data_IF_560651275441
#
_entry.id   IF_560651275441
#
_cell.length_a   1.000
_cell.length_b   1.000
_cell.length_c   1.000
_cell.angle_alpha   90.00
_cell.angle_beta   90.00
_cell.angle_gamma   90.00
#
_symmetry.space_group_name_H-M   'P 1'
#
loop_
_entity.id
_entity.type
_entity.pdbx_description
1 polymer ?
#
# COMPACT_ATOMS: atom_id res chain seq x y z
N UNK A 1 -12.62 46.39 13.10
CA UNK A 1 -12.08 44.93 12.87
C UNK A 1 -12.21 43.65 13.62
N UNK A 2 -12.97 43.30 12.99
CA UNK A 2 -13.19 41.48 13.27
C UNK A 2 -11.87 41.12 13.58
N UNK A 3 -11.57 40.02 14.94
CA UNK A 3 -10.33 39.38 15.27
C UNK A 3 -10.20 38.44 14.14
N UNK A 4 -9.28 38.24 13.84
CA UNK A 4 -8.33 37.13 12.89
C UNK A 4 -8.58 35.88 14.30
N UNK A 5 -9.01 34.75 13.25
CA UNK A 5 -8.80 33.44 14.41
C UNK A 5 -7.53 32.76 13.57
N UNK A 6 -7.26 31.87 14.79
CA UNK A 6 -6.18 30.54 14.45
C UNK A 6 -7.29 29.55 13.91
N UNK A 7 -6.74 28.48 12.98
CA UNK A 7 -7.38 27.52 12.59
C UNK A 7 -6.34 26.58 13.05
N UNK A 8 -7.22 25.29 13.38
CA UNK A 8 -6.34 23.91 13.68
C UNK A 8 -7.15 22.90 12.69
N UNK A 9 -6.02 22.47 12.15
CA UNK A 9 -6.38 20.99 11.29
C UNK A 9 -5.90 19.38 12.00
N UNK A 10 -7.33 18.83 12.67
CA UNK A 10 -6.85 17.32 12.47
C UNK A 10 -7.35 16.42 11.90
N UNK A 11 -6.79 15.66 11.24
CA UNK A 11 -7.05 14.54 10.48
C UNK A 11 -7.16 13.04 10.62
N UNK A 12 -7.66 12.44 9.92
CA UNK A 12 -8.08 10.32 10.59
C UNK A 12 -8.18 10.48 8.98
N UNK A 13 -7.31 9.81 8.46
CA UNK A 13 -7.08 8.71 7.33
C UNK A 13 -8.33 7.40 7.51
N UNK A 14 -8.35 6.99 6.57
CA UNK A 14 -9.49 5.80 7.00
C UNK A 14 -7.89 4.34 6.48
N UNK A 15 -8.46 3.01 6.85
CA UNK A 15 -7.08 2.31 6.87
C UNK A 15 -5.66 2.30 5.64
N UNK A 16 -5.28 2.87 5.96
CA UNK A 16 -3.75 3.07 4.78
C UNK A 16 -3.39 1.80 4.34
N UNK A 17 -2.54 1.31 5.32
CA UNK A 17 -2.12 -0.27 5.24
C UNK A 17 -3.00 -1.13 4.71
N UNK A 18 -2.35 -2.45 4.93
CA UNK A 18 -2.62 -3.34 3.82
C UNK A 18 -2.15 -4.20 3.01
N UNK A 19 -2.73 -5.07 2.30
CA UNK A 19 -1.98 -6.10 1.47
C UNK A 19 -2.27 -4.94 -0.38
N UNK A 20 -0.91 -4.92 -1.26
CA UNK A 20 -0.89 -4.38 -2.47
C UNK A 20 -2.13 -5.58 -3.10
N UNK A 21 -2.69 -4.91 -4.08
CA UNK A 21 -4.21 -5.59 -4.42
C UNK A 21 -5.45 -5.02 -4.49
N UNK A 22 -5.28 -4.17 -3.02
CA UNK A 22 -6.42 -3.90 -2.54
C UNK A 22 -6.79 -2.53 -3.51
N UNK A 23 -8.60 -2.82 -3.72
CA UNK A 23 -9.31 -1.98 -4.67
C UNK A 23 -10.03 -0.81 -3.73
N UNK A 24 -10.06 -1.01 -2.80
CA UNK A 24 -10.63 0.20 -1.74
C UNK A 24 -9.80 2.02 -2.08
N UNK A 25 -10.88 2.55 -2.25
CA UNK A 25 -10.47 4.17 -2.10
C UNK A 25 -10.13 4.34 -0.88
N UNK A 26 -8.68 5.53 -0.86
CA UNK A 26 -8.01 6.35 0.04
C UNK A 26 -8.59 7.33 0.34
N UNK A 27 -9.38 6.89 1.68
CA UNK A 27 -10.41 8.67 2.19
C UNK A 27 -9.47 9.21 3.11
N UNK A 28 -9.49 10.35 3.89
CA UNK A 28 -9.42 11.19 4.90
C UNK A 28 -10.55 11.85 5.10
N UNK A 29 -10.37 11.66 6.65
CA UNK A 29 -11.41 12.82 7.14
C UNK A 29 -10.80 14.21 8.17
N UNK A 30 -10.70 15.26 7.80
CA UNK A 30 -10.33 16.81 8.25
C UNK A 30 -11.40 17.18 8.65
N UNK A 31 -10.83 17.42 10.22
CA UNK A 31 -11.82 18.42 10.78
C UNK A 31 -11.14 19.66 11.49
N UNK A 32 -12.12 20.67 11.11
CA UNK A 32 -11.53 22.33 11.37
C UNK A 32 -11.94 22.76 12.61
N UNK A 33 -11.05 22.74 13.55
CA UNK A 33 -11.18 23.67 14.67
C UNK A 33 -10.86 25.43 15.00
N UNK A 34 -11.72 26.22 15.54
CA UNK A 34 -11.31 27.45 14.97
C UNK A 34 -11.00 28.37 16.73
N UNK A 35 -10.48 28.91 17.07
CA UNK A 35 -10.65 29.57 18.47
C UNK A 35 -11.61 30.85 18.37
N UNK A 36 -11.70 31.57 17.30
CA UNK A 36 -12.82 32.66 16.95
C UNK A 36 -14.07 31.74 17.17
N UNK A 37 -14.80 33.42 17.37
CA UNK A 37 -16.50 33.57 17.90
C UNK A 37 -16.99 33.06 16.27
N UNK A 38 -16.55 33.32 15.23
CA UNK A 38 -17.01 33.25 13.76
C UNK A 38 -17.40 32.49 13.32
N UNK A 39 -18.20 31.66 12.65
CA UNK A 39 -18.16 30.78 11.54
C UNK A 39 -18.20 31.37 10.30
N UNK A 40 -17.32 30.51 9.75
CA UNK A 40 -16.89 30.66 8.06
C UNK A 40 -17.05 29.65 7.28
N UNK A 41 -17.03 29.43 6.19
CA UNK A 41 -16.92 28.27 5.11
C UNK A 41 -15.18 28.37 4.70
N UNK A 42 -14.00 27.42 4.70
CA UNK A 42 -12.93 27.41 4.68
C UNK A 42 -12.70 26.16 3.75
N UNK A 43 -11.81 26.67 2.44
CA UNK A 43 -11.26 26.07 1.15
C UNK A 43 -9.76 25.62 1.58
N UNK A 44 -10.18 23.76 1.51
CA UNK A 44 -8.58 23.26 1.18
C UNK A 44 -8.29 22.55 0.62
N UNK A 45 -6.95 21.86 0.56
CA UNK A 45 -6.67 21.16 -0.49
C UNK A 45 -5.48 19.84 0.34
N UNK A 46 -6.67 18.80 -0.04
CA UNK A 46 -5.99 16.97 0.55
C UNK A 46 -5.26 16.64 -0.60
N UNK A 47 -3.74 16.33 -0.55
CA UNK A 47 -3.72 15.57 -1.35
C UNK A 47 -3.27 14.12 -1.14
N UNK A 48 -3.16 13.31 -1.47
CA UNK A 48 -2.85 12.05 -1.36
C UNK A 48 -1.42 11.52 -2.33
N UNK A 49 -0.27 11.22 -1.73
CA UNK A 49 0.87 11.23 -1.91
C UNK A 49 0.75 9.37 -2.26
N UNK A 50 1.82 8.63 -3.21
CA UNK A 50 2.48 7.51 -3.52
C UNK A 50 3.59 7.40 -3.44
N UNK A 51 4.28 6.74 -2.56
CA UNK A 51 5.65 6.01 -3.13
C UNK A 51 5.99 4.69 -3.12
N UNK A 52 6.12 4.50 -4.62
CA UNK A 52 6.09 2.86 -5.21
C UNK A 52 7.41 2.44 -4.34
N UNK A 53 7.83 1.24 -4.68
CA UNK A 53 8.88 0.53 -4.15
C UNK A 53 10.54 1.10 -4.57
N UNK A 54 9.95 1.19 -6.22
CA UNK A 54 11.16 1.82 -6.95
C UNK A 54 11.09 3.35 -6.78
N UNK A 55 10.77 3.72 -5.53
CA UNK A 55 10.60 5.52 -5.22
C UNK A 55 9.78 6.52 -6.17
N UNK A 56 9.33 5.78 -7.20
CA UNK A 56 8.62 6.64 -8.06
C UNK A 56 7.43 7.71 -7.36
N UNK A 57 7.52 8.51 -7.73
CA UNK A 57 6.25 9.23 -6.93
C UNK A 57 4.84 9.72 -7.57
N UNK A 58 3.68 9.71 -7.10
CA UNK A 58 2.44 10.07 -7.95
C UNK A 58 1.87 11.02 -6.40
N UNK A 59 0.66 11.75 -6.90
CA UNK A 59 0.07 12.29 -6.15
C UNK A 59 -1.43 12.78 -6.83
N UNK A 60 -2.55 13.15 -6.01
CA UNK A 60 -3.61 13.44 -6.65
C UNK A 60 -4.24 14.78 -5.54
N UNK A 61 -4.58 15.66 -5.88
CA UNK A 61 -5.22 16.91 -5.36
C UNK A 61 -6.57 16.51 -4.95
N UNK A 62 -7.59 17.01 -3.79
CA UNK A 62 -8.88 16.57 -3.54
C UNK A 62 -9.13 18.33 -2.80
N UNK A 63 -10.08 18.63 -3.50
CA UNK A 63 -10.34 20.25 -3.34
C UNK A 63 -11.60 19.73 -2.11
N UNK A 64 -11.47 20.49 -1.11
CA UNK A 64 -12.70 20.30 -0.09
C UNK A 64 -13.03 21.94 1.20
N UNK A 65 -14.49 22.01 0.64
CA UNK A 65 -15.18 23.07 1.73
C UNK A 65 -15.90 22.14 3.10
N UNK A 66 -15.20 23.17 3.95
CA UNK A 66 -16.06 22.93 5.53
C UNK A 66 -15.90 24.21 6.40
N UNK A 67 -16.67 24.18 7.68
CA UNK A 67 -17.02 25.13 8.35
C UNK A 67 -15.74 25.15 9.09
N UNK A 68 -15.18 26.34 9.09
CA UNK A 68 -13.76 26.57 10.04
C UNK A 68 -14.04 25.82 11.82
N UNK A 69 -15.30 24.95 11.61
CA UNK A 69 -15.68 24.30 12.89
C UNK A 69 -16.31 23.00 12.31
N UNK A 70 -15.94 22.80 11.53
CA UNK A 70 -16.88 20.65 10.82
C UNK A 70 -15.63 20.31 10.47
N UNK A 71 -16.42 19.78 9.79
CA UNK A 71 -15.17 18.28 9.01
C UNK A 71 -15.97 18.55 7.67
N UNK A 72 -14.84 17.75 6.45
CA UNK A 72 -15.10 17.16 5.27
C UNK A 72 -14.23 15.91 5.26
N UNK A 73 -14.81 15.16 4.22
CA UNK A 73 -14.43 13.69 4.05
C UNK A 73 -14.28 13.93 2.39
N UNK A 74 -12.54 13.63 2.36
CA UNK A 74 -12.50 13.48 0.81
C UNK A 74 -11.97 11.99 0.53
N UNK A 75 -11.69 11.63 -0.74
CA UNK A 75 -11.54 10.04 -1.81
C UNK A 75 -10.61 10.40 -2.73
N UNK A 76 -10.08 9.47 -2.79
CA UNK A 76 -9.06 9.45 -3.88
C UNK A 76 -8.93 7.33 -4.03
N UNK A 77 -8.71 7.23 -5.81
CA UNK A 77 -8.64 5.79 -5.98
C UNK A 77 -7.47 5.59 -6.52
N UNK A 78 -7.13 4.66 -6.51
CA UNK A 78 -5.63 4.31 -7.07
C UNK A 78 -5.57 4.94 -9.17
N UNK A 79 -6.63 4.65 -9.49
CA UNK A 79 -6.79 4.66 -10.83
C UNK A 79 -6.86 6.56 -11.04
N UNK A 80 -7.08 7.27 -10.10
CA UNK A 80 -6.92 8.90 -10.40
C UNK A 80 -5.19 9.05 -9.91
N UNK A 81 -4.49 8.24 -9.74
CA UNK A 81 -3.23 8.48 -9.91
C UNK A 81 -2.48 8.23 -10.90
N UNK A 82 -2.94 6.82 -10.95
CA UNK A 82 -2.66 5.81 -12.80
C UNK A 82 -3.41 5.62 -13.04
N UNK A 83 -3.98 5.54 -14.10
CA UNK A 83 -5.14 5.06 -15.13
C UNK A 83 -4.66 3.47 -15.43
N UNK A 84 -3.07 2.94 -15.38
CA UNK A 84 -2.52 1.98 -15.69
C UNK A 84 -2.80 1.02 -14.75
N UNK A 85 -3.01 1.69 -13.53
CA UNK A 85 -3.19 0.53 -12.79
C UNK A 85 -4.57 0.11 -12.27
N UNK A 86 -4.67 -1.50 -11.62
CA UNK A 86 -6.16 -2.09 -11.82
C UNK A 86 -5.92 -2.18 -10.00
N UNK A 87 -4.93 -1.94 -9.74
CA UNK A 87 -5.36 -1.88 -7.78
C UNK A 87 -4.10 -1.18 -6.96
N UNK A 88 -3.61 -0.63 -5.82
CA UNK A 88 -2.86 -0.45 -5.36
C UNK A 88 -1.91 -0.95 -5.15
N UNK A 89 -0.65 -0.56 -6.18
CA UNK A 89 0.60 -1.50 -6.04
C UNK A 89 1.45 -1.56 -4.09
N UNK A 90 2.28 -2.07 -4.43
CA UNK A 90 3.29 -2.01 -3.41
C UNK A 90 4.08 -0.69 -2.95
N UNK A 91 4.13 0.02 -2.04
CA UNK A 91 4.32 1.49 -1.58
C UNK A 91 4.05 1.88 -0.56
N UNK A 92 4.45 2.90 -0.34
CA UNK A 92 3.27 3.54 0.84
C UNK A 92 2.92 5.21 0.26
N UNK A 93 2.06 5.49 1.05
CA UNK A 93 0.58 6.33 0.70
C UNK A 93 0.43 7.11 2.16
N UNK A 94 0.10 8.58 1.61
CA UNK A 94 -0.33 9.19 2.79
C UNK A 94 -1.50 10.66 2.56
N UNK A 95 -1.83 10.84 3.81
CA UNK A 95 -2.64 12.43 3.18
C UNK A 95 -1.39 13.45 3.26
N UNK A 96 -1.73 14.90 2.85
CA UNK A 96 -1.43 16.25 3.20
C UNK A 96 -2.63 16.57 3.11
N UNK A 97 -2.72 17.84 4.07
CA UNK A 97 -3.65 19.10 3.84
C UNK A 97 -3.01 20.10 4.31
N UNK A 98 -3.37 21.33 3.17
CA UNK A 98 -2.89 21.97 3.14
C UNK A 98 -4.20 23.09 2.91
N UNK A 99 -4.11 24.34 3.68
CA UNK A 99 -5.52 25.39 4.54
C UNK A 99 -4.89 26.95 3.96
N UNK A 100 -4.68 27.34 2.75
CA UNK A 100 -4.56 28.99 2.71
C UNK A 100 -4.73 29.84 3.48
N UNK A 101 -4.11 31.00 3.76
CA UNK A 101 -5.05 31.86 4.51
C UNK A 101 -6.29 32.38 3.79
N UNK A 102 -7.18 32.33 4.35
CA UNK A 102 -8.44 33.16 3.60
C UNK A 102 -9.48 33.55 4.76
N UNK A 103 -10.45 34.81 4.09
CA UNK A 103 -11.66 35.16 5.18
C UNK A 103 -10.88 35.73 6.26
N UNK A 104 -11.22 35.44 7.60
CA UNK A 104 -10.98 35.82 8.84
C UNK A 104 -9.46 35.14 9.38
N UNK A 105 -8.80 34.08 9.09
CA UNK A 105 -7.79 33.67 9.25
C UNK A 105 -6.50 34.37 9.48
N UNK A 106 -5.94 34.35 10.42
CA UNK A 106 -4.82 35.17 10.98
C UNK A 106 -3.68 34.04 9.85
N UNK A 107 -3.67 32.95 9.74
CA UNK A 107 -2.01 32.56 9.19
C UNK A 107 -2.98 31.03 8.02
N UNK A 108 -1.99 30.73 7.57
CA UNK A 108 -2.14 29.56 6.37
C UNK A 108 -1.67 28.26 7.49
N UNK A 109 -2.69 27.19 7.05
CA UNK A 109 -2.18 25.87 8.07
C UNK A 109 -2.30 24.79 7.28
N UNK A 110 -1.07 23.84 7.90
CA UNK A 110 -0.68 22.66 7.04
C UNK A 110 -0.80 21.28 7.96
N UNK A 111 -1.10 20.53 7.66
CA UNK A 111 -0.63 18.96 8.20
C UNK A 111 -0.41 17.97 7.29
N UNK A 112 1.13 17.78 7.66
CA UNK A 112 2.03 16.49 6.57
C UNK A 112 1.90 15.29 7.00
N UNK A 113 1.35 14.27 6.68
CA UNK A 113 0.89 13.30 6.96
C UNK A 113 2.16 12.34 6.73
N UNK A 114 3.11 12.09 6.02
CA UNK A 114 4.04 11.20 5.82
C UNK A 114 4.47 10.14 6.89
N UNK A 115 4.82 11.18 8.03
CA UNK A 115 5.38 10.29 9.55
C UNK A 115 4.17 10.61 10.35
N UNK A 116 3.06 10.43 9.88
CA UNK A 116 1.72 10.37 10.66
C UNK A 116 1.06 9.17 10.82
N UNK A 117 1.15 8.28 11.83
CA UNK A 117 0.69 6.77 11.30
C UNK A 117 -1.10 6.87 11.35
N UNK A 118 -1.82 7.99 11.50
CA UNK A 118 -3.24 8.42 11.63
C UNK A 118 -3.23 8.90 9.59
N UNK A 119 -2.31 9.16 8.84
CA UNK A 119 -2.13 9.46 7.50
C UNK A 119 -1.74 8.85 7.01
N UNK A 120 -0.81 7.79 7.35
CA UNK A 120 -0.02 7.31 6.37
C UNK A 120 0.13 5.90 6.49
N UNK A 121 0.29 4.81 5.52
CA UNK A 121 0.36 3.39 5.72
C UNK A 121 1.25 3.30 4.49
N UNK A 122 1.33 1.25 4.67
CA UNK A 122 1.83 0.62 3.20
C UNK A 122 1.28 -0.73 3.19
N UNK A 123 1.19 -0.12 1.53
CA UNK A 123 0.84 -1.60 1.20
C UNK A 123 1.70 -2.72 0.81
N UNK A 124 1.82 -3.74 1.21
CA UNK A 124 3.17 -5.04 1.11
C UNK A 124 2.74 -6.02 0.32
N UNK A 125 3.47 -6.13 -0.62
CA UNK A 125 3.47 -7.61 -1.14
C UNK A 125 3.51 -8.73 -0.14
N UNK A 126 2.22 -9.42 -0.17
CA UNK A 126 2.37 -11.03 0.29
C UNK A 126 4.31 -11.56 -0.11
N UNK A 127 5.07 -12.13 0.85
CA UNK A 127 6.70 -12.74 0.54
C UNK A 127 6.08 -14.27 -0.49
N UNK A 128 6.75 -14.96 -1.36
CA UNK A 128 6.19 -16.17 -1.85
C UNK A 128 6.68 -16.97 -0.74
N UNK A 129 5.83 -17.90 -0.48
CA UNK A 129 6.08 -19.10 0.44
C UNK A 129 7.02 -20.30 -0.50
N UNK A 130 7.87 -21.18 0.34
CA UNK A 130 8.55 -21.99 -0.39
C UNK A 130 8.39 -23.15 0.76
N UNK A 131 8.33 -24.47 0.16
CA UNK A 131 8.51 -25.81 0.79
C UNK A 131 8.31 -26.97 0.16
N UNK A 132 9.56 -28.41 0.66
CA UNK A 132 9.60 -29.47 0.39
C UNK A 132 8.63 -30.46 0.66
N UNK A 133 7.90 -30.93 0.43
CA UNK A 133 7.54 -32.32 0.80
C UNK A 133 8.36 -33.65 -0.04
N UNK A 134 8.06 -34.92 0.85
CA UNK A 134 8.81 -36.39 0.43
C UNK A 134 7.87 -36.94 -0.45
N UNK A 135 7.92 -38.37 -0.77
CA UNK A 135 7.30 -38.62 -1.47
C UNK A 135 6.18 -39.20 -0.91
N UNK A 136 6.04 -39.55 0.17
CA UNK A 136 4.66 -39.49 1.11
C UNK A 136 4.10 -38.03 1.56
N UNK A 137 4.34 -37.52 0.83
CA UNK A 137 3.41 -35.97 1.04
C UNK A 137 3.88 -35.32 2.36
N UNK A 138 4.85 -35.85 3.35
CA UNK A 138 5.16 -34.62 4.37
C UNK A 138 6.13 -34.14 4.49
N UNK A 139 5.81 -32.64 4.69
CA UNK A 139 6.57 -31.41 4.62
C UNK A 139 7.96 -32.05 5.68
N UNK A 140 9.12 -31.37 5.02
CA UNK A 140 10.22 -31.58 4.92
C UNK A 140 10.81 -30.09 6.15
N UNK A 141 11.14 -30.22 6.83
CA UNK A 141 11.40 -28.78 8.18
C UNK A 141 13.02 -28.64 7.91
N UNK A 142 13.27 -26.70 7.53
CA UNK A 142 14.63 -26.43 6.91
C UNK A 142 15.52 -26.52 8.36
N UNK A 143 16.13 -27.48 8.45
CA UNK A 143 17.47 -27.27 9.10
C UNK A 143 17.01 -29.07 10.00
N UNK A 144 16.06 -29.42 10.21
CA UNK A 144 15.78 -30.62 11.02
C UNK A 144 15.86 -31.48 10.47
N UNK A 145 15.22 -31.95 9.25
CA UNK A 145 15.38 -33.04 7.91
C UNK A 145 16.09 -33.39 7.25
N UNK A 146 17.26 -34.64 7.45
CA UNK A 146 18.26 -34.77 6.32
C UNK A 146 17.09 -35.50 5.00
N UNK A 147 17.86 -35.01 3.99
CA UNK A 147 17.02 -35.50 2.18
C UNK A 147 17.68 -36.74 2.15
N UNK A 148 17.29 -38.03 2.10
CA UNK A 148 18.06 -39.45 1.95
C UNK A 148 18.37 -39.23 0.39
N UNK A 149 19.41 -39.53 -0.20
CA UNK A 149 20.14 -39.49 -1.60
C UNK A 149 19.14 -40.35 -2.32
N UNK A 150 18.90 -40.04 -3.66
CA UNK A 150 18.06 -40.77 -4.14
C UNK A 150 16.59 -40.49 -4.26
N UNK A 151 16.14 -39.86 -3.08
CA UNK A 151 14.52 -39.85 -2.48
C UNK A 151 13.90 -38.39 -3.53
N UNK A 152 12.82 -38.31 -3.86
CA UNK A 152 11.86 -37.94 -4.85
C UNK A 152 11.34 -36.66 -3.49
N UNK A 153 11.49 -35.74 -4.23
CA UNK A 153 11.03 -34.48 -3.45
C UNK A 153 9.99 -33.59 -4.34
N UNK A 154 8.71 -32.81 -4.15
CA UNK A 154 7.90 -31.95 -4.42
C UNK A 154 8.61 -30.92 -4.13
N UNK A 155 9.36 -29.66 -4.30
CA UNK A 155 8.90 -28.14 -4.20
C UNK A 155 7.67 -27.42 -4.68
N UNK A 156 7.49 -27.18 -3.41
CA UNK A 156 5.97 -26.51 -3.66
C UNK A 156 6.73 -24.71 -3.23
N UNK A 157 6.21 -24.48 -4.65
CA UNK A 157 6.22 -22.30 -4.57
C UNK A 157 5.16 -21.77 -4.71
N UNK A 158 4.30 -21.07 -3.25
CA UNK A 158 3.51 -20.20 -3.44
C UNK A 158 4.06 -18.32 -3.78
N UNK A 159 2.95 -18.15 -4.96
CA UNK A 159 3.33 -16.82 -4.84
C UNK A 159 2.00 -16.01 -5.16
N UNK A 160 2.06 -14.77 -5.19
CA UNK A 160 0.79 -14.03 -5.10
C UNK A 160 1.37 -12.69 -6.24
N UNK A 161 0.65 -12.81 -7.24
CA UNK A 161 0.49 -11.64 -7.97
C UNK A 161 -0.73 -10.83 -7.61
N UNK A 162 -0.69 -9.59 -7.37
CA UNK A 162 -1.36 -8.41 -7.55
C UNK A 162 -1.75 -7.39 -8.46
N UNK A 163 -1.14 -8.29 -9.79
CA UNK A 163 -1.71 -7.90 -10.66
C UNK A 163 -2.17 -8.91 -12.26
N UNK A 164 -3.27 -7.95 -12.76
CA UNK A 164 -3.22 -8.81 -14.29
C UNK A 164 -2.69 -9.57 -14.99
N UNK A 165 -1.23 -9.10 -14.51
CA UNK A 165 -0.17 -9.09 -15.34
C UNK A 165 0.43 -10.34 -15.31
N UNK A 166 1.14 -10.85 -16.77
CA UNK A 166 2.28 -12.39 -16.12
C UNK A 166 3.19 -12.00 -15.55
N UNK A 167 3.52 -13.04 -14.54
CA UNK A 167 4.36 -12.72 -13.86
C UNK A 167 5.54 -14.32 -14.02
N UNK A 168 7.00 -14.07 -13.59
CA UNK A 168 7.51 -15.15 -13.48
C UNK A 168 7.85 -15.39 -12.19
N UNK A 169 7.78 -17.10 -11.69
CA UNK A 169 8.61 -17.82 -10.84
C UNK A 169 9.95 -18.08 -11.24
N UNK A 170 11.19 -17.74 -10.20
CA UNK A 170 12.35 -18.48 -10.31
C UNK A 170 12.59 -18.80 -9.04
N UNK A 171 13.35 -20.27 -9.68
CA UNK A 171 13.63 -21.21 -8.37
C UNK A 171 15.20 -21.55 -8.63
N UNK A 172 15.90 -21.08 -7.72
CA UNK A 172 17.25 -21.30 -8.15
C UNK A 172 18.16 -22.50 -7.26
N UNK A 173 17.93 -23.78 -8.26
CA UNK A 173 18.51 -25.24 -7.43
C UNK A 173 20.21 -24.86 -7.49
N UNK A 174 20.67 -24.86 -6.02
CA UNK A 174 22.19 -24.65 -6.31
C UNK A 174 23.21 -25.38 -5.93
N UNK A 175 22.50 -26.71 -6.10
CA UNK A 175 23.16 -28.18 -6.05
C UNK A 175 23.33 -29.02 -7.01
N UNK A 176 24.54 -29.39 -7.24
CA UNK A 176 24.75 -30.25 -8.52
C UNK A 176 23.78 -31.93 -8.60
N UNK A 177 23.33 -31.87 -7.45
CA UNK A 177 22.80 -33.52 -7.43
C UNK A 177 21.66 -33.91 -7.66
N UNK A 178 20.64 -32.62 -7.79
CA UNK A 178 19.17 -33.06 -7.84
C UNK A 178 19.16 -32.81 -9.67
N UNK A 179 18.36 -33.81 -10.05
CA UNK A 179 17.65 -33.70 -11.14
C UNK A 179 16.38 -33.21 -11.16
N UNK A 180 15.85 -32.30 -11.71
CA UNK A 180 14.11 -32.45 -11.55
C UNK A 180 13.72 -33.27 -13.23
N UNK A 181 12.54 -33.52 -12.46
CA UNK A 181 11.72 -34.35 -13.20
C UNK A 181 12.11 -35.73 -13.68
N UNK A 182 13.15 -36.29 -13.27
CA UNK A 182 13.53 -37.65 -13.63
C UNK A 182 14.32 -37.91 -14.68
N UNK A 183 14.41 -37.14 -16.18
CA UNK A 183 15.06 -37.28 -17.23
C UNK A 183 15.83 -35.84 -17.19
N UNK A 184 16.57 -36.00 -17.98
CA UNK A 184 17.14 -34.56 -18.45
C UNK A 184 16.25 -34.09 -19.46
N UNK A 185 15.59 -34.18 -19.96
CA UNK A 185 14.46 -33.73 -20.99
C UNK A 185 13.38 -33.27 -20.45
N UNK A 186 13.23 -33.44 -18.85
CA UNK A 186 11.94 -32.99 -18.56
C UNK A 186 11.96 -31.77 -17.74
N UNK A 187 12.64 -30.69 -17.67
CA UNK A 187 13.18 -29.68 -17.15
C UNK A 187 12.22 -28.88 -17.01
N UNK A 188 10.83 -28.64 -17.95
CA UNK A 188 9.96 -28.26 -17.72
C UNK A 188 8.51 -28.60 -17.28
N UNK A 189 8.58 -30.03 -16.78
CA UNK A 189 7.37 -30.69 -16.38
C UNK A 189 6.68 -30.01 -15.26
N UNK A 190 5.62 -30.05 -15.55
CA UNK A 190 4.46 -29.98 -14.47
C UNK A 190 4.40 -28.25 -13.84
N UNK A 191 4.37 -27.55 -14.10
CA UNK A 191 3.71 -26.75 -13.99
C UNK A 191 2.22 -26.49 -13.61
N UNK A 192 2.05 -27.00 -12.43
CA UNK A 192 0.53 -26.79 -12.44
C UNK A 192 -0.34 -25.33 -11.71
N UNK A 193 -0.52 -24.37 -12.25
CA UNK A 193 -0.82 -22.94 -11.75
C UNK A 193 -2.58 -23.24 -10.93
#
# INVERSE_FOLDING_TARGET
VQPNYHLSVSTQAAEMSGQSGDTKDASDTITLSSDGSKTENVNGTATLHWRGIDGTEKTVAKQFTASNKGSATVSASFKEMDASWESWPAGKRWWDVDVAKQGNMAEAVSHKGENDGKESGEKTTTPPEKWLTNGAGQTVQDGNDSIASGSLYTAHIKAHSNASSKFWIYDKIETKDVVIGGTEQDDVSKVTV
#
